data_IF_067011560283
#
_entry.id   IF_067011560283
#
_cell.length_a   1.000
_cell.length_b   1.000
_cell.length_c   1.000
_cell.angle_alpha   90.00
_cell.angle_beta   90.00
_cell.angle_gamma   90.00
#
_symmetry.space_group_name_H-M   'P 1'
#
loop_
_entity.id
_entity.type
_entity.pdbx_description
1 polymer ?
#
# COMPACT_ATOMS: atom_id res chain seq x y z
N UNK A 1 -28.06 -1.38 25.25
CA UNK A 1 -26.69 -1.02 26.01
C UNK A 1 -25.71 -2.53 25.88
N UNK A 2 -24.65 -2.67 25.01
CA UNK A 2 -23.28 -3.54 25.30
C UNK A 2 -22.44 -2.49 24.44
N UNK A 3 -21.85 -2.13 25.13
CA UNK A 3 -20.12 -1.61 24.51
C UNK A 3 -19.18 -2.63 23.94
N UNK A 4 -19.02 -2.87 22.97
CA UNK A 4 -18.32 -3.81 22.20
C UNK A 4 -16.93 -2.65 22.25
N UNK A 5 -16.20 -2.18 23.23
CA UNK A 5 -14.94 -1.74 23.04
C UNK A 5 -13.73 -3.00 22.79
N UNK A 6 -13.53 -2.96 21.70
CA UNK A 6 -12.91 -4.08 20.98
C UNK A 6 -11.31 -3.35 21.39
N UNK A 7 -10.44 -3.29 22.59
CA UNK A 7 -9.34 -2.68 22.51
C UNK A 7 -8.44 -3.80 20.86
N UNK A 8 -8.17 -2.91 20.10
CA UNK A 8 -7.34 -3.01 19.25
C UNK A 8 -6.12 -2.79 19.85
N UNK A 9 -5.21 -3.97 20.46
CA UNK A 9 -3.84 -3.93 21.04
C UNK A 9 -3.06 -3.89 19.82
N UNK A 10 -1.87 -2.73 19.85
CA UNK A 10 -0.89 -1.94 18.80
C UNK A 10 -0.41 -3.30 18.37
N UNK A 11 0.38 -3.69 17.35
CA UNK A 11 0.65 -4.68 16.81
C UNK A 11 2.23 -5.15 17.55
N UNK A 12 2.59 -5.93 18.06
CA UNK A 12 3.85 -6.35 18.30
C UNK A 12 5.14 -6.83 17.73
N UNK A 13 4.74 -6.90 16.45
CA UNK A 13 6.07 -7.16 15.56
C UNK A 13 5.48 -6.42 14.15
N UNK A 14 6.61 -5.80 13.23
CA UNK A 14 6.01 -5.55 11.71
C UNK A 14 5.58 -6.05 11.69
N UNK A 15 4.34 -5.08 10.49
CA UNK A 15 3.17 -5.61 9.67
C UNK A 15 3.63 -5.02 8.33
N UNK A 16 4.10 -5.85 7.43
CA UNK A 16 4.39 -5.77 5.95
C UNK A 16 3.87 -5.17 5.18
N UNK A 17 2.10 -5.56 5.16
CA UNK A 17 0.83 -5.25 4.19
C UNK A 17 -0.23 -5.22 5.20
N UNK A 18 -1.12 -4.84 4.70
CA UNK A 18 -2.51 -5.02 5.04
C UNK A 18 -3.85 -5.61 3.77
N UNK A 19 -4.43 -6.62 4.01
CA UNK A 19 -4.91 -6.88 3.14
C UNK A 19 -6.85 -7.34 3.55
N UNK A 20 -7.58 -6.91 2.82
CA UNK A 20 -9.06 -6.94 3.21
C UNK A 20 -9.59 -7.10 1.65
N UNK A 21 -11.16 -8.00 2.40
CA UNK A 21 -11.73 -8.77 0.97
C UNK A 21 -11.78 -7.66 0.11
N UNK A 22 -12.15 -6.62 -0.05
CA UNK A 22 -11.93 -5.65 -1.52
C UNK A 22 -12.38 -4.30 -0.55
N UNK A 23 -11.84 -3.07 -1.79
CA UNK A 23 -12.49 -1.83 -1.61
C UNK A 23 -12.72 -1.30 -2.89
N UNK A 24 -13.54 -0.12 -3.34
CA UNK A 24 -13.49 0.13 -5.01
C UNK A 24 -12.44 0.81 -5.20
N UNK A 25 -12.01 0.99 -6.41
CA UNK A 25 -10.39 1.65 -6.99
C UNK A 25 -10.92 3.06 -6.81
N UNK A 26 -12.35 3.76 -6.57
CA UNK A 26 -12.85 4.71 -6.81
C UNK A 26 -12.47 5.67 -4.98
N UNK A 27 -11.73 4.51 -4.29
CA UNK A 27 -11.56 5.14 -3.19
C UNK A 27 -10.00 5.61 -3.30
N UNK A 28 -8.66 5.75 -4.73
CA UNK A 28 -7.68 5.67 -4.87
C UNK A 28 -8.36 7.50 -5.26
N UNK A 29 -9.13 7.72 -6.01
CA UNK A 29 -9.28 9.03 -6.57
C UNK A 29 -8.75 9.21 -8.06
N UNK A 30 -7.78 9.84 -8.28
CA UNK A 30 -7.46 10.20 -9.64
C UNK A 30 -6.70 9.29 -9.83
N UNK A 31 -6.43 8.11 -9.33
CA UNK A 31 -5.63 6.96 -9.82
C UNK A 31 -6.39 5.93 -11.00
N UNK A 32 -7.82 6.20 -10.55
CA UNK A 32 -8.08 5.33 -10.92
C UNK A 32 -8.40 4.97 -12.58
N UNK A 33 -7.99 6.48 -13.03
CA UNK A 33 -8.15 6.55 -14.77
C UNK A 33 -6.70 6.30 -15.48
N UNK A 34 -5.42 5.69 -14.63
CA UNK A 34 -4.58 5.28 -15.23
C UNK A 34 -4.90 3.52 -15.26
N UNK A 35 -5.82 3.23 -14.27
CA UNK A 35 -5.78 1.61 -14.17
C UNK A 35 -7.09 0.84 -13.99
N UNK A 36 -8.58 1.52 -15.39
CA UNK A 36 -9.64 1.39 -15.67
C UNK A 36 -10.34 0.15 -15.52
N UNK A 37 -9.06 -1.05 -15.59
CA UNK A 37 -9.71 -2.15 -15.52
C UNK A 37 -9.25 -2.79 -14.08
N UNK A 38 -8.58 -2.31 -13.14
CA UNK A 38 -8.52 -2.89 -12.09
C UNK A 38 -9.61 -1.25 -11.07
N UNK A 39 -10.80 -2.43 -10.88
CA UNK A 39 -11.63 -1.88 -10.04
C UNK A 39 -11.67 -2.03 -8.60
N UNK A 40 -10.75 -2.72 -8.06
CA UNK A 40 -10.76 -3.32 -6.61
C UNK A 40 -9.73 -3.02 -6.08
N UNK A 41 -9.63 -2.53 -4.98
CA UNK A 41 -8.45 -2.46 -4.02
C UNK A 41 -8.40 -3.57 -3.37
N UNK A 42 -7.37 -4.46 -2.94
CA UNK A 42 -7.33 -5.68 -2.09
C UNK A 42 -6.49 -5.48 -1.11
N UNK A 43 -5.57 -4.77 -0.93
CA UNK A 43 -4.52 -4.13 0.68
C UNK A 43 -3.55 -3.37 -0.22
N UNK A 44 -2.71 -2.61 0.54
CA UNK A 44 -1.31 -1.65 0.83
C UNK A 44 -0.40 -2.75 1.31
N UNK A 45 0.47 -2.21 0.94
CA UNK A 45 2.23 -2.55 1.84
C UNK A 45 2.54 -1.25 3.19
N UNK A 46 3.13 -1.25 3.81
CA UNK A 46 3.36 -0.31 5.08
C UNK A 46 4.61 0.40 4.47
N UNK A 47 4.81 0.69 3.23
CA UNK A 47 5.49 1.49 2.53
C UNK A 47 4.56 2.35 1.82
N UNK A 48 3.17 1.91 1.40
CA UNK A 48 2.21 2.42 -0.06
C UNK A 48 2.31 1.83 -1.06
N UNK A 49 2.43 0.99 -1.23
CA UNK A 49 2.26 0.02 -2.44
C UNK A 49 0.78 -0.25 -2.39
N UNK A 50 0.07 -0.48 -3.20
CA UNK A 50 -1.50 -0.41 -3.24
C UNK A 50 -1.11 -1.77 -3.89
N UNK A 51 -2.15 -2.64 -3.78
CA UNK A 51 -2.18 -3.88 -4.32
C UNK A 51 -3.79 -4.12 -5.31
N UNK A 52 -4.01 -3.60 -6.59
CA UNK A 52 -5.23 -3.61 -7.41
C UNK A 52 -5.80 -5.06 -7.94
N UNK A 53 -7.11 -5.26 -7.99
CA UNK A 53 -7.50 -6.92 -8.89
C UNK A 53 -8.59 -6.27 -10.05
N UNK A 54 -7.99 -6.72 -11.17
CA UNK A 54 -8.89 -6.40 -12.13
C UNK A 54 -10.06 -8.18 -12.13
N UNK A 55 -11.26 -7.75 -11.59
CA UNK A 55 -12.36 -8.97 -11.54
C UNK A 55 -13.03 -9.51 -12.45
N UNK A 56 -12.50 -9.35 -13.62
CA UNK A 56 -12.82 -9.64 -14.76
C UNK A 56 -12.03 -11.08 -15.00
N UNK A 57 -10.66 -10.36 -15.20
CA UNK A 57 -9.83 -11.85 -15.44
C UNK A 57 -8.87 -11.66 -14.46
N UNK A 58 -8.86 -11.59 -13.24
CA UNK A 58 -8.46 -11.71 -11.62
C UNK A 58 -6.91 -11.73 -11.88
N UNK A 59 -7.10 -10.56 -12.37
CA UNK A 59 -5.34 -10.23 -13.16
C UNK A 59 -4.93 -8.96 -11.68
N UNK A 60 -4.12 -9.43 -10.76
CA UNK A 60 -3.29 -8.53 -9.86
C UNK A 60 -2.32 -7.32 -10.43
N UNK A 61 -2.74 -6.23 -9.84
CA UNK A 61 -1.53 -5.24 -10.05
C UNK A 61 -0.85 -5.10 -8.76
N UNK A 62 0.49 -4.66 -8.40
CA UNK A 62 0.87 -3.57 -7.67
C UNK A 62 1.60 -2.27 -8.05
N UNK A 63 0.29 -1.63 -7.16
CA UNK A 63 1.03 0.31 -7.70
C UNK A 63 1.74 0.20 -6.85
N UNK A 64 3.09 1.36 -7.54
CA UNK A 64 4.33 1.89 -6.88
C UNK A 64 3.59 3.40 -7.27
N UNK A 65 3.64 4.44 -6.35
CA UNK A 65 2.85 5.54 -5.99
C UNK A 65 3.90 6.93 -6.75
N UNK A 66 5.01 6.30 -5.87
CA UNK A 66 6.50 7.09 -6.10
C UNK A 66 7.25 7.11 -7.26
N UNK A 67 6.92 5.67 -8.36
CA UNK A 67 6.78 5.59 -9.71
C UNK A 67 6.18 5.90 -10.93
N UNK A 68 4.96 6.44 -10.22
CA UNK A 68 3.86 6.48 -11.38
C UNK A 68 3.46 5.58 -12.17
N UNK A 69 3.85 4.36 -11.54
CA UNK A 69 3.81 3.14 -12.46
C UNK A 69 3.33 1.54 -11.53
N UNK A 70 3.06 1.07 -11.87
CA UNK A 70 2.28 -0.60 -11.93
C UNK A 70 2.81 -1.90 -12.48
N UNK A 71 2.71 -2.85 -11.53
CA UNK A 71 3.51 -3.95 -12.54
C UNK A 71 2.74 -5.61 -11.93
N UNK A 72 1.97 -5.87 -13.23
CA UNK A 72 1.22 -7.07 -13.18
C UNK A 72 1.53 -8.36 -12.81
N UNK A 73 1.18 -9.15 -11.93
CA UNK A 73 1.62 -10.17 -11.18
C UNK A 73 0.67 -11.81 -11.84
N UNK A 74 -0.19 -11.32 -12.98
CA UNK A 74 -1.03 -11.86 -13.30
C UNK A 74 -2.28 -12.80 -12.95
N UNK A 75 -2.98 -13.56 -13.26
CA UNK A 75 -4.12 -14.02 -12.26
C UNK A 75 -3.55 -14.59 -11.06
N UNK A 76 -4.72 -14.26 -10.27
CA UNK A 76 -5.16 -15.87 -8.95
C UNK A 76 -6.02 -15.52 -8.59
N UNK A 77 -6.70 -16.77 -8.83
CA UNK A 77 -8.15 -17.34 -7.76
C UNK A 77 -8.66 -16.44 -6.83
N UNK A 78 -7.98 -16.35 -5.92
CA UNK A 78 -8.19 -15.44 -4.67
C UNK A 78 -6.99 -14.34 -4.39
N UNK A 79 -7.38 -13.45 -3.38
CA UNK A 79 -6.54 -12.90 -2.29
C UNK A 79 -5.04 -13.41 -1.70
N UNK A 80 -5.71 -14.72 -0.98
CA UNK A 80 -4.71 -15.72 -0.51
C UNK A 80 -3.87 -16.13 -1.50
N UNK A 81 -4.32 -16.57 -2.75
CA UNK A 81 -3.40 -17.25 -3.48
C UNK A 81 -2.01 -16.07 -4.14
N UNK A 82 -3.31 -15.13 -4.22
CA UNK A 82 -2.13 -13.88 -4.65
C UNK A 82 -0.99 -13.39 -3.34
N UNK A 83 -1.64 -13.48 -2.33
CA UNK A 83 -0.66 -13.65 -1.01
C UNK A 83 0.73 -14.49 -0.86
N UNK A 84 0.13 -16.00 -1.15
CA UNK A 84 0.72 -17.19 -0.96
C UNK A 84 2.01 -17.08 -1.81
N UNK A 85 1.67 -16.60 -2.84
CA UNK A 85 2.76 -16.70 -4.31
C UNK A 85 3.40 -15.42 -4.63
N UNK A 86 3.01 -14.34 -4.33
CA UNK A 86 3.68 -13.17 -4.68
C UNK A 86 3.93 -12.75 -3.51
N UNK A 87 2.99 -11.84 -2.34
CA UNK A 87 3.66 -11.56 -1.35
C UNK A 87 4.54 -12.58 -0.27
N UNK A 88 3.95 -13.44 -0.03
CA UNK A 88 4.95 -13.95 0.47
C UNK A 88 6.57 -14.96 -0.02
N UNK A 89 6.38 -14.19 -1.66
CA UNK A 89 7.91 -14.75 -2.52
C UNK A 89 8.94 -13.79 -1.82
N UNK A 90 9.70 -14.73 -1.34
CA UNK A 90 10.91 -14.19 -0.79
C UNK A 90 11.92 -12.78 -1.39
N UNK A 91 11.66 -12.66 -2.85
CA UNK A 91 12.34 -11.90 -3.71
C UNK A 91 11.39 -10.47 -3.34
N UNK A 92 10.07 -10.88 -3.51
CA UNK A 92 9.18 -10.18 -3.31
C UNK A 92 9.36 -8.95 -2.16
N UNK A 93 8.93 -9.95 -1.16
CA UNK A 93 9.60 -9.18 0.50
C UNK A 93 10.57 -8.21 0.55
N UNK A 94 11.78 -8.82 0.03
CA UNK A 94 13.19 -8.75 0.29
C UNK A 94 13.19 -6.96 -0.61
N UNK A 95 12.68 -6.63 -1.91
CA UNK A 95 12.88 -5.84 -2.67
C UNK A 95 11.50 -4.68 -2.99
N UNK A 96 10.37 -5.45 -2.80
CA UNK A 96 9.22 -4.49 -3.11
C UNK A 96 8.83 -3.95 -1.48
N UNK A 97 8.47 -5.13 -0.57
CA UNK A 97 7.98 -5.07 1.03
C UNK A 97 9.05 -4.26 2.04
N UNK A 98 10.60 -4.87 1.47
CA UNK A 98 11.59 -4.44 2.23
C UNK A 98 11.40 -4.83 3.52
N UNK A 99 11.43 -5.75 4.10
CA UNK A 99 11.00 -6.01 5.59
C UNK A 99 11.80 -5.76 6.39
N UNK A 100 13.49 -5.89 6.05
CA UNK A 100 14.31 -5.40 7.00
C UNK A 100 14.25 -4.00 7.54
N UNK A 101 13.60 -2.98 6.06
CA UNK A 101 13.50 -1.49 6.69
C UNK A 101 12.19 -1.51 6.79
N UNK A 102 11.40 -2.15 6.76
CA UNK A 102 10.15 -2.14 7.49
C UNK A 102 9.97 -2.45 9.37
N UNK A 103 10.95 -3.29 9.52
CA UNK A 103 11.50 -3.66 10.88
C UNK A 103 12.41 -2.47 11.24
N UNK A 104 12.79 -1.80 10.58
CA UNK A 104 13.72 -0.77 11.56
C UNK A 104 12.76 0.64 11.52
N UNK A 105 11.91 0.69 10.54
CA UNK A 105 11.05 1.99 10.89
C UNK A 105 9.80 1.69 11.80
N UNK A 106 9.55 0.42 11.96
CA UNK A 106 8.77 -0.25 13.18
C UNK A 106 9.25 -0.16 14.53
N UNK A 107 11.00 0.08 14.52
CA UNK A 107 11.30 0.03 15.93
C UNK A 107 11.82 1.56 15.88
N UNK A 108 12.04 2.56 15.33
CA UNK A 108 12.13 3.85 15.17
C UNK A 108 10.59 4.45 15.28
N UNK A 109 10.09 4.46 14.89
CA UNK A 109 8.15 5.14 14.81
C UNK A 109 7.66 4.63 15.71
N UNK A 110 7.62 2.96 16.15
CA UNK A 110 6.23 2.04 16.27
C UNK A 110 5.17 1.97 15.49
N UNK A 111 4.29 0.72 15.96
CA UNK A 111 3.92 -0.04 15.23
C UNK A 111 2.50 1.29 14.49
N UNK A 112 2.38 0.73 13.33
CA UNK A 112 0.74 1.60 12.55
C UNK A 112 -0.49 0.86 13.08
N UNK A 113 -1.25 2.21 13.10
CA UNK A 113 -2.63 1.36 13.46
C UNK A 113 -3.45 1.30 11.61
N UNK A 114 -4.48 0.80 12.28
CA UNK A 114 -5.57 0.76 10.75
C UNK A 114 -5.24 1.79 10.10
N UNK A 115 -5.43 1.59 8.90
CA UNK A 115 -4.93 2.59 7.27
C UNK A 115 -3.50 3.17 7.40
N UNK A 116 -3.07 3.20 8.26
CA UNK A 116 -1.67 3.77 8.74
C UNK A 116 -0.21 2.58 7.49
N UNK A 117 0.51 3.61 6.93
CA UNK A 117 1.86 3.41 6.38
C UNK A 117 3.13 4.28 7.01
N UNK A 118 3.85 3.76 6.66
CA UNK A 118 5.41 4.78 6.97
C UNK A 118 5.54 5.84 5.78
N UNK A 119 5.56 6.96 5.73
CA UNK A 119 5.61 7.51 4.60
C UNK A 119 7.31 8.64 4.69
N UNK A 120 8.16 8.12 3.88
CA UNK A 120 9.55 8.89 3.68
C UNK A 120 8.95 10.62 3.43
N UNK A 121 10.05 11.44 3.67
CA UNK A 121 9.99 12.57 3.58
C UNK A 121 11.25 13.45 3.50
N UNK A 122 11.58 14.28 2.16
CA UNK A 122 10.36 14.58 1.25
C UNK A 122 10.20 12.92 0.85
N UNK A 123 9.52 13.44 -0.54
CA UNK A 123 9.03 12.33 -1.28
C UNK A 123 10.44 11.49 -2.35
N UNK A 124 10.21 10.23 -2.43
CA UNK A 124 11.75 10.48 -3.02
C UNK A 124 11.92 10.82 -4.38
N UNK A 125 10.66 10.93 -5.34
CA UNK A 125 10.67 11.73 -6.53
C UNK A 125 10.88 12.92 -6.46
N UNK A 126 11.10 14.02 -5.07
CA UNK A 126 11.44 15.10 -5.26
C UNK A 126 13.33 15.55 -4.05
N UNK A 127 13.48 14.15 -4.40
CA UNK A 127 15.08 13.89 -3.90
C UNK A 127 15.04 13.25 -2.62
N UNK A 128 14.17 12.96 -1.76
CA UNK A 128 14.03 12.05 -0.54
C UNK A 128 14.95 11.17 -0.78
N UNK A 129 15.82 10.98 0.75
CA UNK A 129 17.10 9.67 1.01
C UNK A 129 16.36 8.31 1.12
N UNK A 130 14.80 8.32 1.94
CA UNK A 130 14.60 7.21 2.37
C UNK A 130 15.35 6.59 3.49
N UNK A 131 16.15 8.03 4.36
CA UNK A 131 16.88 7.12 5.39
C UNK A 131 15.48 7.22 6.50
N UNK A 132 15.93 6.25 7.51
CA UNK A 132 14.86 5.88 8.70
C UNK A 132 14.34 6.69 9.21
N UNK A 133 15.01 7.86 9.79
CA UNK A 133 14.60 9.18 10.10
C UNK A 133 13.73 10.34 9.93
N UNK A 134 13.73 10.42 8.51
CA UNK A 134 13.22 10.99 7.67
C UNK A 134 11.58 10.76 7.05
N UNK A 135 11.35 9.48 7.78
CA UNK A 135 9.99 8.84 7.75
C UNK A 135 8.83 9.14 8.77
N UNK A 136 8.03 9.26 8.54
CA UNK A 136 7.01 9.63 9.34
C UNK A 136 5.67 8.53 8.95
N UNK A 137 4.77 8.28 9.85
CA UNK A 137 3.28 7.69 10.00
C UNK A 137 2.11 8.31 9.37
N UNK A 138 1.82 7.98 8.39
CA UNK A 138 0.24 8.97 7.74
C UNK A 138 -0.48 7.75 7.43
N UNK A 139 -1.84 8.46 6.67
CA UNK A 139 -2.41 7.49 5.97
C UNK A 139 -2.51 7.56 4.69
N UNK A 140 -2.86 5.82 4.58
CA UNK A 140 -2.34 5.36 3.47
C UNK A 140 -3.76 6.10 2.46
N UNK A 141 -4.69 6.49 2.29
CA UNK A 141 -5.36 6.79 1.81
C UNK A 141 -5.37 8.60 1.29
N UNK A 142 -4.94 9.15 2.23
CA UNK A 142 -4.25 10.48 2.06
C UNK A 142 -3.13 10.65 1.31
N UNK A 143 -2.12 9.58 1.58
CA UNK A 143 -1.14 9.42 0.67
C UNK A 143 -1.47 9.17 -0.31
N UNK A 144 -2.10 8.37 -0.73
CA UNK A 144 -2.59 8.55 -2.71
C UNK A 144 -3.33 9.42 -3.15
N UNK A 145 -3.92 10.22 -2.27
CA UNK A 145 -4.21 11.68 -3.15
C UNK A 145 -3.28 12.30 -3.24
N UNK A 146 -2.17 12.57 -2.33
CA UNK A 146 -1.45 13.78 -1.81
C UNK A 146 -0.40 13.36 -3.76
N UNK A 147 -0.37 12.01 -3.53
CA UNK A 147 0.68 11.85 -4.34
C UNK A 147 0.46 11.81 -6.01
N UNK A 148 -0.64 11.50 -6.19
CA UNK A 148 -1.52 11.84 -7.38
C UNK A 148 -1.75 13.14 -7.70
N UNK A 149 -2.23 13.98 -6.68
CA UNK A 149 -1.88 15.42 -6.80
C UNK A 149 -0.49 16.08 -6.99
N UNK A 150 0.61 15.53 -6.75
CA UNK A 150 2.20 15.47 -6.97
C UNK A 150 2.35 14.82 -8.53
N UNK A 151 2.08 14.10 -8.95
CA UNK A 151 1.89 13.44 -10.45
C UNK A 151 1.01 14.28 -11.52
N UNK A 152 0.39 15.26 -10.94
CA UNK A 152 -0.69 15.38 -11.91
C UNK A 152 -1.83 14.56 -12.24
N UNK A 153 -1.84 13.83 -11.33
CA UNK A 153 -3.32 12.86 -12.20
C UNK A 153 -4.33 13.86 -12.07
N UNK A 154 -4.79 14.11 -11.01
CA UNK A 154 -5.75 15.58 -10.65
C UNK A 154 -6.54 16.80 -11.63
N UNK A 155 -5.00 17.08 -12.65
CA UNK A 155 -5.45 18.45 -13.25
C UNK A 155 -5.92 18.08 -14.13
N UNK A 156 -6.64 16.90 -14.79
CA UNK A 156 -7.43 16.66 -16.33
C UNK A 156 -8.51 15.63 -15.84
N UNK A 157 -8.98 15.80 -14.53
CA UNK A 157 -10.65 14.87 -14.46
C UNK A 157 -11.68 16.01 -14.57
#
# INVERSE_FOLDING_TARGET
MGLFSTIFGKPSKPVLYTLFSSRPSSDLGAWVSSFPNYAEVVGFSSLGHFFLRNPHDLDYIVLHPFQCAAKSYGSHQSVEDFEAEILKEPGFELYVLRSDHVAELFGHLGPLTENQIYIPKPYPFLGGSEDLETYEIGDAWIFMHVVAHMHGLDINS
#
